data_IF_074171945815
#
_entry.id   IF_074171945815
#
_cell.length_a   1.000
_cell.length_b   1.000
_cell.length_c   1.000
_cell.angle_alpha   90.00
_cell.angle_beta   90.00
_cell.angle_gamma   90.00
#
_symmetry.space_group_name_H-M   'P 1'
#
loop_
_entity.id
_entity.type
_entity.pdbx_description
1 polymer ?
#
# COMPACT_ATOMS: atom_id res chain seq x y z
N UNK A 1 2.14 -35.31 -27.14
CA UNK A 1 1.19 -35.02 -26.04
C UNK A 1 2.05 -35.98 -24.70
N UNK A 2 1.59 -37.04 -24.85
CA UNK A 2 2.31 -38.49 -23.71
C UNK A 2 3.65 -38.12 -23.08
N UNK A 3 4.36 -38.30 -24.05
CA UNK A 3 5.49 -38.04 -23.88
C UNK A 3 6.06 -36.32 -23.28
N UNK A 4 5.50 -35.79 -23.79
CA UNK A 4 5.54 -34.11 -23.24
C UNK A 4 5.09 -33.94 -21.40
N UNK A 5 3.49 -34.85 -21.50
CA UNK A 5 2.97 -34.87 -20.07
C UNK A 5 4.39 -35.52 -18.98
N UNK A 6 4.97 -36.32 -19.82
CA UNK A 6 5.48 -37.52 -18.68
C UNK A 6 6.72 -36.73 -18.50
N UNK A 7 7.40 -35.84 -19.22
CA UNK A 7 8.45 -35.41 -18.61
C UNK A 7 7.96 -33.75 -18.53
N UNK A 8 7.15 -33.12 -17.76
CA UNK A 8 6.80 -32.27 -17.17
C UNK A 8 6.38 -33.30 -16.01
N UNK A 9 5.55 -34.22 -15.85
CA UNK A 9 6.28 -35.12 -14.35
C UNK A 9 6.79 -35.25 -13.79
N UNK A 10 8.20 -35.42 -14.91
CA UNK A 10 9.08 -36.05 -14.28
C UNK A 10 10.43 -34.22 -13.35
N UNK A 11 9.90 -33.43 -14.45
CA UNK A 11 10.19 -31.94 -13.71
C UNK A 11 9.76 -31.51 -12.15
N UNK A 12 8.42 -31.66 -12.31
CA UNK A 12 8.11 -31.78 -10.94
C UNK A 12 8.55 -32.85 -10.14
N UNK A 13 8.01 -33.86 -10.17
CA UNK A 13 8.84 -35.00 -9.19
C UNK A 13 10.27 -34.65 -8.52
N UNK A 14 11.16 -33.95 -9.94
CA UNK A 14 12.66 -33.61 -9.10
C UNK A 14 12.49 -32.31 -8.19
N UNK A 15 11.49 -31.25 -8.71
CA UNK A 15 11.22 -30.65 -7.84
C UNK A 15 10.80 -30.89 -6.68
N UNK A 16 10.03 -31.34 -6.49
CA UNK A 16 9.54 -31.92 -4.95
C UNK A 16 10.28 -32.51 -4.01
N UNK A 17 11.62 -33.32 -4.93
CA UNK A 17 12.27 -33.75 -4.08
C UNK A 17 13.57 -33.10 -4.14
N UNK A 18 13.54 -31.46 -4.64
CA UNK A 18 15.12 -30.59 -4.06
C UNK A 18 15.83 -31.53 -5.45
N UNK A 19 15.94 -31.64 -6.09
CA UNK A 19 16.75 -32.33 -7.29
C UNK A 19 16.82 -31.70 -8.70
N UNK A 20 16.33 -30.31 -8.78
CA UNK A 20 16.25 -29.61 -9.97
C UNK A 20 17.11 -28.78 -9.78
N UNK A 21 17.97 -28.80 -11.17
CA UNK A 21 18.81 -27.61 -11.67
C UNK A 21 18.15 -26.80 -12.10
N UNK A 22 19.39 -25.43 -12.24
CA UNK A 22 18.84 -23.97 -13.23
C UNK A 22 18.13 -24.07 -14.08
N UNK A 23 18.27 -24.83 -15.24
CA UNK A 23 17.87 -24.48 -16.36
C UNK A 23 16.58 -25.63 -16.53
N UNK A 24 16.66 -26.76 -15.87
CA UNK A 24 14.66 -27.18 -15.52
C UNK A 24 13.76 -26.80 -14.90
N UNK A 25 14.61 -25.92 -13.96
CA UNK A 25 14.13 -24.52 -13.42
C UNK A 25 13.02 -24.12 -13.87
N UNK A 26 13.81 -23.49 -14.70
CA UNK A 26 13.45 -22.39 -15.79
C UNK A 26 12.33 -22.76 -16.53
N UNK A 27 12.75 -24.01 -17.14
CA UNK A 27 11.32 -24.66 -17.77
C UNK A 27 10.25 -24.81 -16.97
N UNK A 28 10.35 -25.56 -15.61
CA UNK A 28 9.22 -25.96 -15.27
C UNK A 28 8.34 -24.45 -15.17
N UNK A 29 9.58 -22.97 -14.45
CA UNK A 29 8.26 -21.96 -14.31
C UNK A 29 7.66 -21.41 -15.54
N UNK A 30 8.22 -21.21 -16.51
CA UNK A 30 8.11 -21.40 -18.00
C UNK A 30 6.30 -21.76 -18.42
N UNK A 31 6.28 -23.15 -18.24
CA UNK A 31 5.33 -24.23 -18.41
C UNK A 31 3.92 -23.76 -17.17
N UNK A 32 4.60 -23.38 -16.38
CA UNK A 32 3.42 -22.84 -14.98
C UNK A 32 2.95 -21.64 -15.68
N UNK A 33 3.60 -21.11 -15.50
CA UNK A 33 3.17 -19.72 -16.50
C UNK A 33 2.43 -19.28 -17.64
N UNK A 34 2.50 -20.74 -18.48
CA UNK A 34 2.31 -20.40 -19.85
C UNK A 34 0.45 -20.68 -19.78
N UNK A 35 -0.07 -21.33 -18.45
CA UNK A 35 -2.10 -21.21 -18.48
C UNK A 35 -2.22 -21.55 -16.97
N UNK A 36 -3.19 -21.32 -16.92
CA UNK A 36 -4.09 -22.06 -15.36
C UNK A 36 -4.22 -23.04 -15.02
N UNK A 37 -4.67 -23.96 -16.68
CA UNK A 37 -4.88 -25.68 -16.09
C UNK A 37 -3.25 -26.04 -15.85
N UNK A 38 -2.11 -25.46 -16.68
CA UNK A 38 -0.64 -25.88 -16.02
C UNK A 38 -0.44 -25.64 -14.02
N UNK A 39 -0.79 -24.09 -14.03
CA UNK A 39 -0.79 -24.12 -12.33
C UNK A 39 -1.54 -25.21 -11.47
N UNK A 40 -3.32 -24.89 -11.92
CA UNK A 40 -3.63 -25.75 -11.17
C UNK A 40 -3.41 -27.47 -11.23
N UNK A 41 -2.79 -27.82 -12.29
CA UNK A 41 -2.10 -29.30 -12.58
C UNK A 41 -0.79 -29.34 -11.54
N UNK A 42 -0.07 -28.51 -11.27
CA UNK A 42 1.52 -28.24 -10.37
C UNK A 42 0.85 -28.52 -8.97
N UNK A 43 -0.55 -27.81 -8.75
CA UNK A 43 -0.68 -27.79 -7.36
C UNK A 43 -1.02 -29.24 -6.85
N UNK A 44 -2.41 -29.72 -7.45
CA UNK A 44 -2.82 -31.09 -7.97
C UNK A 44 -1.22 -31.88 -7.42
N UNK A 45 -0.67 -32.09 -8.35
CA UNK A 45 0.76 -33.12 -8.08
C UNK A 45 2.13 -32.31 -6.90
N UNK A 46 1.46 -31.41 -6.56
CA UNK A 46 1.86 -30.71 -4.81
C UNK A 46 1.27 -31.81 -4.02
N UNK A 47 0.11 -31.69 -3.92
CA UNK A 47 -0.33 -31.98 -2.83
C UNK A 47 -0.70 -33.40 -2.40
N UNK A 48 -0.60 -34.02 -3.43
CA UNK A 48 -0.45 -35.72 -4.08
C UNK A 48 0.63 -36.01 -3.09
N UNK A 49 2.06 -35.10 -3.42
CA UNK A 49 3.28 -35.57 -2.88
C UNK A 49 3.34 -35.33 -1.73
N UNK A 50 2.83 -34.44 -0.79
CA UNK A 50 2.96 -34.04 0.72
C UNK A 50 1.90 -34.60 1.33
N UNK A 51 0.67 -35.12 0.49
CA UNK A 51 -0.20 -36.29 1.37
C UNK A 51 0.80 -37.51 1.28
N UNK A 52 1.41 -38.08 0.50
CA UNK A 52 2.11 -39.31 0.35
C UNK A 52 3.64 -39.41 1.24
N UNK A 53 4.19 -38.41 1.32
CA UNK A 53 5.44 -38.24 2.43
C UNK A 53 4.79 -38.58 4.10
N UNK A 54 3.57 -37.08 4.09
CA UNK A 54 2.87 -37.50 5.33
C UNK A 54 2.51 -38.91 5.88
N UNK A 55 2.31 -40.16 4.73
CA UNK A 55 1.74 -41.12 5.16
C UNK A 55 3.23 -41.78 5.75
N UNK A 56 4.62 -41.77 4.83
CA UNK A 56 4.98 -42.48 5.31
C UNK A 56 6.04 -41.85 6.38
N UNK A 57 5.77 -41.33 7.06
CA UNK A 57 6.20 -40.58 8.11
C UNK A 57 5.19 -41.51 9.35
N UNK A 58 3.81 -41.47 9.18
CA UNK A 58 2.61 -42.35 10.01
C UNK A 58 2.75 -43.85 9.99
N UNK A 59 3.35 -44.25 8.79
CA UNK A 59 4.11 -45.84 8.72
C UNK A 59 5.35 -46.25 10.33
N UNK A 60 6.06 -45.48 10.58
CA UNK A 60 6.96 -45.70 11.54
C UNK A 60 5.90 -45.78 12.70
N UNK A 61 4.45 -45.53 12.88
CA UNK A 61 3.90 -45.79 14.35
C UNK A 61 2.77 -46.92 13.93
N UNK A 62 3.29 -48.15 14.51
CA UNK A 62 2.57 -49.34 14.54
C UNK A 62 1.68 -48.90 15.51
N UNK A 63 0.27 -48.58 14.79
CA UNK A 63 -0.82 -48.47 15.68
C UNK A 63 -1.64 -49.97 16.49
N UNK A 64 -1.45 -50.69 16.16
CA UNK A 64 -2.00 -52.00 16.94
C UNK A 64 -0.69 -52.20 17.69
N UNK A 65 0.40 -52.36 17.72
CA UNK A 65 1.47 -52.35 18.50
C UNK A 65 1.38 -51.74 20.15
N UNK A 66 0.82 -50.29 19.54
CA UNK A 66 0.49 -49.41 20.98
C UNK A 66 -0.74 -49.49 21.23
N UNK A 67 -1.48 -49.94 20.66
CA UNK A 67 -2.91 -50.59 21.08
C UNK A 67 -2.80 -51.29 21.78
N UNK A 68 -2.26 -52.57 21.34
CA UNK A 68 -1.90 -53.51 22.37
C UNK A 68 -1.02 -53.93 23.89
N UNK A 69 0.39 -52.90 23.56
CA UNK A 69 1.17 -52.35 25.02
C UNK A 69 0.32 -51.56 25.91
N UNK A 70 -0.74 -50.73 25.14
CA UNK A 70 -1.54 -49.74 25.99
C UNK A 70 -2.69 -51.14 26.86
N UNK A 71 -3.33 -52.42 25.96
CA UNK A 71 -4.47 -53.13 26.57
C UNK A 71 -3.23 -53.99 27.71
N UNK A 72 -2.31 -54.51 27.62
CA UNK A 72 -1.88 -54.87 28.82
C UNK A 72 -1.39 -54.39 29.75
N UNK A 73 -1.13 -52.63 29.23
CA UNK A 73 -1.17 -52.28 30.54
C UNK A 73 -2.33 -51.59 31.78
N UNK A 74 -3.85 -52.15 31.15
CA UNK A 74 -4.90 -51.96 31.77
C UNK A 74 -5.30 -53.32 32.05
N UNK A 75 -4.73 -54.46 31.59
CA UNK A 75 -5.33 -55.44 32.22
C UNK A 75 -3.82 -56.19 33.27
N UNK A 76 -3.04 -55.30 33.13
CA UNK A 76 -1.98 -55.96 34.58
C UNK A 76 -1.91 -55.03 35.68
N UNK A 77 -2.98 -54.12 35.81
CA UNK A 77 -3.42 -53.22 37.08
C UNK A 77 -4.33 -53.93 37.71
N UNK A 78 -4.89 -55.50 37.92
CA UNK A 78 -5.65 -56.38 38.61
C UNK A 78 -4.65 -57.09 39.48
N UNK A 79 -4.11 -56.38 40.52
CA UNK A 79 -3.46 -57.09 41.79
C UNK A 79 -3.83 -56.94 42.99
N UNK A 80 -4.66 -57.10 43.74
CA UNK A 80 -4.75 -56.68 45.26
C UNK A 80 -4.41 -55.32 45.63
N UNK A 81 -5.65 -54.64 45.85
CA UNK A 81 -5.66 -53.07 46.55
C UNK A 81 -5.39 -53.63 48.15
N UNK A 82 -4.24 -53.13 49.24
CA UNK A 82 -3.99 -53.00 50.15
C UNK A 82 -4.51 -51.76 50.55
N UNK A 83 -5.13 -51.07 51.09
CA UNK A 83 -5.77 -49.90 51.76
C UNK A 83 -4.25 -49.48 52.09
N UNK A 84 -3.59 -48.65 51.20
CA UNK A 84 -2.64 -48.04 51.69
C UNK A 84 -2.86 -46.42 51.39
N UNK A 85 -3.13 -46.05 52.72
CA UNK A 85 -3.81 -44.71 53.67
C UNK A 85 -2.22 -43.35 53.20
N UNK A 86 -1.77 -43.26 52.10
CA UNK A 86 -1.21 -42.96 51.60
C UNK A 86 -1.91 -41.32 51.38
N UNK A 87 -1.83 -40.42 52.21
CA UNK A 87 -2.65 -38.85 52.10
C UNK A 87 -1.92 -38.38 51.21
N UNK A 88 -2.59 -38.07 50.20
CA UNK A 88 -2.42 -36.95 48.82
C UNK A 88 -1.88 -36.05 49.71
N UNK A 89 -0.50 -36.08 49.37
CA UNK A 89 0.14 -34.68 49.49
C UNK A 89 0.09 -33.13 48.25
N UNK A 90 -1.44 -33.33 48.20
CA UNK A 90 -1.75 -31.89 47.60
C UNK A 90 -1.05 -30.95 47.33
N UNK A 91 0.18 -30.98 48.43
CA UNK A 91 1.29 -29.46 48.34
C UNK A 91 2.19 -29.73 47.66
N UNK A 92 2.24 -30.70 46.83
CA UNK A 92 3.38 -31.37 45.48
C UNK A 92 2.73 -30.83 44.32
N UNK A 93 1.87 -31.34 44.39
CA UNK A 93 0.95 -31.11 43.22
C UNK A 93 0.45 -29.93 42.59
N UNK A 94 0.59 -28.84 43.19
CA UNK A 94 0.28 -27.31 43.37
C UNK A 94 1.64 -26.98 42.90
N UNK A 95 2.82 -27.20 43.76
CA UNK A 95 3.98 -26.65 42.95
C UNK A 95 3.85 -26.97 42.00
N UNK A 96 3.95 -28.15 40.99
CA UNK A 96 4.20 -28.14 39.72
C UNK A 96 3.43 -27.35 38.87
N UNK A 97 1.62 -27.42 39.51
CA UNK A 97 0.49 -26.89 39.04
C UNK A 97 0.95 -25.35 38.58
N UNK A 98 1.82 -24.38 39.67
CA UNK A 98 2.09 -23.33 39.82
C UNK A 98 3.34 -23.39 38.81
N UNK A 99 4.14 -24.18 38.63
CA UNK A 99 5.51 -24.10 37.86
C UNK A 99 4.73 -24.05 36.36
N UNK A 100 3.61 -24.79 35.97
CA UNK A 100 2.95 -24.53 34.29
C UNK A 100 2.37 -23.73 34.47
N UNK A 101 1.71 -23.09 35.43
CA UNK A 101 1.15 -21.37 35.29
C UNK A 101 1.71 -20.19 35.25
N UNK A 102 3.14 -20.15 35.78
CA UNK A 102 4.01 -19.50 35.41
C UNK A 102 5.25 -19.67 34.12
N UNK A 103 5.29 -20.53 33.83
CA UNK A 103 5.64 -20.97 31.91
C UNK A 103 5.00 -20.35 31.17
N UNK A 104 3.33 -20.77 31.62
CA UNK A 104 2.44 -20.68 30.30
C UNK A 104 2.09 -18.78 30.54
N UNK A 105 2.27 -18.04 31.50
CA UNK A 105 2.10 -16.55 32.07
C UNK A 105 2.99 -16.29 31.04
N UNK A 106 4.52 -16.40 31.54
CA UNK A 106 5.60 -15.92 30.68
C UNK A 106 5.67 -16.29 29.28
N UNK A 107 5.24 -17.99 28.78
CA UNK A 107 4.74 -17.93 27.47
C UNK A 107 3.64 -16.75 26.94
N UNK A 108 2.66 -16.37 27.71
CA UNK A 108 1.54 -15.57 27.12
C UNK A 108 2.01 -14.02 27.37
N UNK A 109 2.83 -13.58 28.39
CA UNK A 109 3.39 -12.44 28.43
C UNK A 109 3.91 -11.88 27.60
N UNK A 110 5.55 -12.91 27.06
CA UNK A 110 6.47 -12.88 26.01
C UNK A 110 5.84 -12.91 24.60
N UNK A 111 4.72 -13.39 24.49
CA UNK A 111 4.02 -13.76 22.98
C UNK A 111 3.27 -11.98 22.93
N UNK A 112 2.49 -11.61 24.13
CA UNK A 112 2.00 -10.51 23.97
C UNK A 112 3.03 -9.11 24.09
N UNK A 113 4.41 -9.02 24.88
CA UNK A 113 4.97 -8.29 24.64
C UNK A 113 5.94 -8.56 23.38
N UNK A 114 5.67 -9.47 22.70
CA UNK A 114 6.44 -9.43 21.85
C UNK A 114 5.59 -8.85 20.30
N UNK A 115 4.37 -8.98 20.46
CA UNK A 115 3.40 -8.33 19.51
C UNK A 115 3.16 -6.86 19.70
N UNK A 116 3.03 -6.47 20.41
CA UNK A 116 3.70 -4.74 20.87
C UNK A 116 4.88 -4.53 20.86
N UNK A 117 5.90 -4.71 20.87
CA UNK A 117 6.94 -4.12 20.25
C UNK A 117 7.45 -4.60 18.96
N UNK A 118 6.89 -5.42 18.18
CA UNK A 118 7.31 -5.48 16.63
C UNK A 118 6.23 -4.39 16.22
N UNK A 119 5.17 -4.00 16.44
CA UNK A 119 4.49 -2.86 15.65
C UNK A 119 5.11 -1.11 16.10
N UNK A 120 5.65 -1.21 17.05
CA UNK A 120 6.18 0.20 17.46
C UNK A 120 7.79 -0.19 16.97
N UNK A 121 8.34 -0.88 16.49
CA UNK A 121 9.59 -0.59 15.79
C UNK A 121 9.64 -0.57 14.32
N UNK A 122 8.32 -0.88 13.85
CA UNK A 122 8.75 -0.26 12.28
C UNK A 122 8.72 1.17 11.93
N UNK A 123 9.78 1.39 11.17
CA UNK A 123 10.25 2.12 10.87
C UNK A 123 9.52 3.19 9.46
N UNK A 124 8.98 4.47 9.61
CA UNK A 124 8.45 4.92 8.51
C UNK A 124 9.06 4.91 7.51
N UNK A 125 8.53 4.27 5.98
CA UNK A 125 9.21 4.58 4.73
C UNK A 125 8.69 5.80 3.94
N UNK A 126 9.86 6.85 3.87
CA UNK A 126 9.76 8.23 2.94
C UNK A 126 9.72 7.80 1.34
N UNK A 127 8.68 8.12 0.60
CA UNK A 127 9.10 8.34 -0.85
C UNK A 127 8.97 9.80 -1.20
N UNK A 128 10.18 10.38 -1.91
CA UNK A 128 9.93 11.62 -2.55
C UNK A 128 9.75 11.99 -4.12
N UNK A 129 9.29 12.48 -4.46
CA UNK A 129 9.61 13.06 -5.41
C UNK A 129 9.94 14.61 -5.76
N UNK A 130 11.63 14.67 -6.06
CA UNK A 130 12.03 16.31 -6.30
C UNK A 130 11.54 17.03 -6.89
N UNK A 131 11.57 18.56 -6.52
CA UNK A 131 11.06 19.21 -8.07
C UNK A 131 11.71 19.33 -9.25
N UNK A 132 10.79 18.99 -9.76
CA UNK A 132 11.33 18.92 -11.57
C UNK A 132 11.05 17.48 -12.06
N UNK A 133 10.55 16.52 -11.18
CA UNK A 133 10.40 15.17 -11.23
C UNK A 133 8.85 14.70 -10.76
N UNK A 134 8.93 13.47 -10.73
CA UNK A 134 7.72 12.34 -10.61
C UNK A 134 8.13 11.27 -10.40
N UNK A 135 7.63 10.43 -9.27
CA UNK A 135 8.27 9.28 -8.49
C UNK A 135 6.83 8.49 -8.77
N UNK A 136 6.52 7.24 -9.62
CA UNK A 136 5.99 6.41 -9.41
C UNK A 136 6.67 5.21 -8.99
N UNK A 137 5.50 4.69 -7.77
CA UNK A 137 5.54 3.27 -7.25
C UNK A 137 4.69 2.48 -6.62
N UNK A 138 4.59 1.39 -6.54
CA UNK A 138 3.60 0.48 -5.66
C UNK A 138 3.38 0.35 -4.65
N UNK A 139 2.28 0.52 -3.86
CA UNK A 139 2.69 -0.19 -2.41
C UNK A 139 2.54 -1.05 -2.05
N UNK A 140 2.66 -1.96 -1.07
CA UNK A 140 2.68 -3.29 -0.36
C UNK A 140 1.44 -4.23 -0.87
N UNK A 141 0.46 -3.64 -1.28
CA UNK A 141 -0.82 -3.89 -1.28
C UNK A 141 -1.30 -4.16 -2.89
N UNK A 142 0.10 -3.53 -3.50
CA UNK A 142 -0.30 -3.34 -5.19
C UNK A 142 -1.50 -2.19 -5.28
N UNK A 143 -1.68 -1.34 -4.92
CA UNK A 143 -1.73 0.09 -4.96
C UNK A 143 -0.84 0.66 -5.56
N UNK A 144 -1.07 1.21 -6.93
CA UNK A 144 -0.25 1.92 -7.65
C UNK A 144 -0.28 3.90 -7.29
N UNK A 145 0.67 4.00 -7.05
CA UNK A 145 0.61 5.69 -6.70
C UNK A 145 2.09 6.38 -7.82
N UNK A 146 1.56 7.47 -7.76
CA UNK A 146 2.59 8.42 -8.57
C UNK A 146 2.14 9.88 -7.54
N UNK A 147 3.79 10.12 -7.45
CA UNK A 147 3.76 11.90 -6.53
C UNK A 147 4.23 12.93 -7.50
N UNK A 148 3.82 13.91 -7.53
CA UNK A 148 4.24 14.60 -8.30
C UNK A 148 5.92 15.43 -7.84
N UNK A 149 5.40 16.58 -8.72
CA UNK A 149 7.28 17.57 -8.34
C UNK A 149 7.04 18.05 -7.11
N UNK A 150 7.78 17.79 -5.87
CA UNK A 150 7.93 18.50 -4.62
C UNK A 150 7.05 17.94 -3.46
N UNK A 151 6.25 16.61 -3.92
CA UNK A 151 5.85 15.89 -3.04
C UNK A 151 6.60 14.67 -2.22
N UNK A 152 5.84 14.24 -0.88
CA UNK A 152 6.41 13.35 -0.41
C UNK A 152 5.44 12.29 0.55
N UNK A 153 5.16 11.14 0.38
CA UNK A 153 4.61 10.11 0.99
C UNK A 153 5.22 9.76 2.12
N UNK A 154 4.45 8.75 3.39
CA UNK A 154 5.40 8.55 4.05
C UNK A 154 3.74 7.23 4.20
N UNK A 155 4.66 6.21 4.96
CA UNK A 155 3.63 5.06 5.18
C UNK A 155 4.71 3.93 6.21
N UNK A 156 3.63 3.49 6.83
CA UNK A 156 4.18 1.99 8.14
C UNK A 156 5.04 1.13 7.12
N UNK A 157 6.23 0.36 7.70
CA UNK A 157 6.74 -0.41 7.37
C UNK A 157 5.59 -1.66 7.11
N UNK A 158 4.62 -1.82 8.11
CA UNK A 158 3.50 -2.45 9.09
C UNK A 158 2.14 -2.36 7.64
N UNK A 159 2.51 -1.30 6.58
CA UNK A 159 1.27 -1.15 5.71
C UNK A 159 1.00 -2.27 5.16
N UNK A 160 -0.23 -2.87 5.07
CA UNK A 160 -1.06 -3.47 4.32
C UNK A 160 -1.57 -5.04 4.94
N UNK A 161 -0.53 -4.92 6.18
CA UNK A 161 -0.76 -5.86 7.47
C UNK A 161 -2.32 -5.41 8.42
N UNK A 162 -1.54 -4.44 9.28
CA UNK A 162 -2.62 -3.93 10.19
C UNK A 162 -2.91 -2.59 10.05
N UNK A 163 -3.12 -1.70 9.25
CA UNK A 163 -3.45 -0.74 8.28
C UNK A 163 -2.96 -0.32 6.86
N UNK A 164 -3.72 0.67 6.18
CA UNK A 164 -3.72 0.80 4.87
C UNK A 164 -3.38 2.63 4.55
N UNK A 165 -2.53 3.12 5.69
CA UNK A 165 -2.11 4.51 6.11
C UNK A 165 -1.13 5.20 5.34
N UNK A 166 -1.73 6.66 4.90
CA UNK A 166 -0.03 7.07 3.99
C UNK A 166 -0.37 8.63 4.71
N UNK A 167 0.85 9.12 4.77
CA UNK A 167 0.63 10.39 4.79
C UNK A 167 1.43 11.33 3.62
N UNK A 168 0.18 12.04 2.90
CA UNK A 168 0.91 12.92 1.88
C UNK A 168 1.16 14.27 2.40
N UNK A 169 2.41 15.12 1.77
CA UNK A 169 2.50 16.32 1.47
C UNK A 169 2.96 16.36 0.24
N UNK A 170 2.36 17.67 -0.54
CA UNK A 170 2.23 17.91 -1.54
C UNK A 170 0.93 16.98 -2.77
N UNK A 171 0.96 16.52 -3.79
CA UNK A 171 0.21 15.95 -4.77
C UNK A 171 0.84 14.17 -5.09
N UNK A 172 -0.37 13.48 -5.02
CA UNK A 172 -0.43 12.23 -5.43
C UNK A 172 -1.55 11.71 -6.15
N UNK A 173 -1.60 11.07 -7.04
CA UNK A 173 -2.46 10.14 -7.58
C UNK A 173 -2.12 8.88 -7.68
N UNK A 174 -3.69 8.51 -6.60
CA UNK A 174 -3.85 7.21 -6.62
C UNK A 174 -4.50 6.01 -7.30
N UNK A 175 -4.46 5.01 -7.59
CA UNK A 175 -5.46 3.70 -7.92
C UNK A 175 -5.44 2.87 -6.94
N UNK A 176 -5.96 2.82 -5.70
CA UNK A 176 -6.16 2.14 -4.73
C UNK A 176 -7.05 0.92 -5.16
N UNK A 177 -6.15 -0.08 -4.84
CA UNK A 177 -6.38 -1.67 -4.66
C UNK A 177 -7.24 -1.89 -3.91
N UNK A 178 -8.31 -2.72 -4.62
CA UNK A 178 -10.06 -3.13 -3.82
C UNK A 178 -9.78 -4.11 -2.46
N UNK A 179 -10.02 -3.27 -1.30
CA UNK A 179 -10.02 -4.16 0.00
C UNK A 179 -11.15 -3.63 0.57
N UNK A 180 -12.67 -4.34 1.46
CA UNK A 180 -13.38 -3.86 1.72
C UNK A 180 -13.55 -4.06 3.25
N UNK A 181 -12.14 -5.02 3.30
CA UNK A 181 -11.55 -5.33 5.32
C UNK A 181 -10.64 -4.13 5.86
N UNK A 182 -10.00 -3.59 5.04
CA UNK A 182 -9.20 -2.91 5.66
C UNK A 182 -9.54 -1.47 4.18
N UNK A 183 -10.11 -0.49 4.82
CA UNK A 183 -9.79 0.67 4.10
C UNK A 183 -8.63 1.28 4.04
N UNK A 184 -8.32 1.74 3.35
CA UNK A 184 -7.27 2.76 2.60
C UNK A 184 -7.26 4.21 3.03
N UNK A 185 -6.36 5.00 3.99
CA UNK A 185 -6.08 6.50 4.06
C UNK A 185 -5.39 7.44 3.59
N UNK A 186 -5.55 8.03 3.56
CA UNK A 186 -4.63 9.19 3.05
C UNK A 186 -5.17 10.56 3.86
N UNK A 187 -3.99 10.46 4.42
CA UNK A 187 -3.80 11.71 5.32
C UNK A 187 -3.14 12.73 5.26
N UNK A 188 -3.63 14.19 4.88
CA UNK A 188 -2.45 15.38 5.05
C UNK A 188 -2.59 16.29 6.36
N UNK A 189 -2.16 17.37 6.33
CA UNK A 189 -1.82 18.44 7.61
C UNK A 189 -3.74 18.50 7.71
N UNK A 190 -4.62 18.94 6.45
CA UNK A 190 -5.59 19.98 6.74
C UNK A 190 -6.96 19.08 6.32
N UNK A 191 -6.57 17.74 5.86
CA UNK A 191 -7.64 16.76 5.42
C UNK A 191 -7.63 15.07 4.93
N UNK A 192 -8.44 14.73 6.01
CA UNK A 192 -8.33 13.49 5.56
C UNK A 192 -9.24 12.61 4.88
N UNK A 193 -8.65 11.34 3.68
CA UNK A 193 -9.15 10.70 2.96
C UNK A 193 -9.29 9.35 3.70
N UNK A 194 -10.97 8.70 3.40
CA UNK A 194 -11.29 7.20 3.21
C UNK A 194 -11.38 6.54 2.14
N UNK A 195 -10.73 5.53 1.74
CA UNK A 195 -11.54 4.92 0.33
C UNK A 195 -11.45 3.65 0.32
N UNK A 196 -12.17 2.55 -0.46
CA UNK A 196 -11.84 1.25 -0.39
C UNK A 196 -11.09 0.34 -1.29
N UNK A 197 -11.42 1.13 -2.76
CA UNK A 197 -10.86 0.74 -3.92
C UNK A 197 -11.34 1.99 -5.04
N UNK A 198 -10.45 2.96 -5.22
CA UNK A 198 -10.84 3.93 -5.88
C UNK A 198 -9.74 4.83 -6.93
N UNK A 199 -9.84 5.79 -7.89
CA UNK A 199 -8.97 6.00 -8.60
C UNK A 199 -9.05 7.56 -8.58
N UNK A 200 -8.21 8.72 -7.65
CA UNK A 200 -8.62 10.15 -7.34
C UNK A 200 -6.98 10.83 -7.18
N UNK A 201 -6.73 12.01 -7.66
CA UNK A 201 -6.00 12.92 -7.13
C UNK A 201 -6.41 13.67 -5.98
N UNK A 202 -5.08 13.69 -4.96
CA UNK A 202 -5.53 14.53 -3.84
C UNK A 202 -3.89 15.38 -3.89
N UNK A 203 -4.02 16.49 -3.77
CA UNK A 203 -3.18 18.08 -3.76
C UNK A 203 -3.42 18.37 -2.54
N UNK A 204 -2.73 18.60 -1.73
CA UNK A 204 -2.25 19.41 -0.50
C UNK A 204 -1.02 20.30 -0.19
N UNK A 205 -0.46 20.95 -1.15
CA UNK A 205 1.03 21.87 -0.95
C UNK A 205 1.06 22.22 0.46
N UNK A 206 2.02 22.58 0.86
CA UNK A 206 2.16 23.43 2.13
C UNK A 206 1.89 24.87 2.00
N UNK A 207 2.51 25.60 0.65
CA UNK A 207 2.37 26.74 0.02
C UNK A 207 0.84 27.34 -0.77
N UNK A 208 0.93 25.92 -1.21
CA UNK A 208 -0.72 26.34 -2.16
C UNK A 208 -2.46 26.84 -0.52
N UNK A 209 -2.65 27.54 -1.21
CA UNK A 209 -4.16 28.18 0.05
C UNK A 209 -5.03 27.49 -0.06
N UNK A 210 -5.36 26.18 -0.88
CA UNK A 210 -6.40 25.19 -1.08
C UNK A 210 -5.72 23.74 -1.14
N UNK A 211 -6.61 22.78 -0.60
CA UNK A 211 -6.58 21.27 -0.43
C UNK A 211 -7.45 20.89 -1.47
N UNK A 212 -7.07 20.21 -2.91
CA UNK A 212 -8.15 19.53 -3.46
C UNK A 212 -7.72 18.26 -3.97
N UNK A 213 -9.13 17.46 -3.73
CA UNK A 213 -9.12 15.96 -4.47
C UNK A 213 -10.43 16.05 -5.11
N UNK A 214 -9.71 15.34 -6.18
CA UNK A 214 -10.26 15.18 -6.97
C UNK A 214 -10.99 13.58 -7.58
N UNK A 215 -12.04 13.11 -7.80
CA UNK A 215 -12.31 11.37 -7.91
C UNK A 215 -13.06 10.96 -9.39
N UNK A 216 -11.76 10.40 -9.96
CA UNK A 216 -12.38 9.39 -11.01
C UNK A 216 -13.09 8.40 -10.72
N UNK A 217 -12.77 7.48 -9.88
CA UNK A 217 -13.48 5.91 -9.90
C UNK A 217 -14.12 5.84 -8.52
N UNK A 218 -14.77 5.19 -8.61
CA UNK A 218 -15.23 4.63 -6.98
C UNK A 218 -15.93 5.71 -5.73
N UNK A 219 -15.54 5.76 -4.89
CA UNK A 219 -16.09 6.53 -3.70
C UNK A 219 -15.04 7.03 -2.81
N UNK A 220 -15.21 8.40 -2.51
CA UNK A 220 -14.51 9.08 -1.45
C UNK A 220 -15.19 9.24 -0.10
N UNK A 221 -14.67 9.21 0.47
CA UNK A 221 -14.93 9.83 2.26
C UNK A 221 -14.37 10.55 2.68
N UNK A 222 -14.49 12.23 2.98
CA UNK A 222 -13.51 13.49 3.33
C UNK A 222 -14.05 13.73 5.17
N UNK A 223 -12.88 13.49 5.43
CA UNK A 223 -12.63 14.43 6.83
C UNK A 223 -11.84 15.43 7.35
N UNK A 224 -12.89 16.80 7.43
CA UNK A 224 -12.13 17.81 6.98
C UNK A 224 -11.13 18.58 8.98
N UNK A 225 -9.67 18.25 8.45
CA UNK A 225 -9.16 18.37 10.20
C UNK A 225 -8.96 19.91 10.40
N UNK A 226 -9.27 20.73 9.74
CA UNK A 226 -9.76 22.71 9.54
C UNK A 226 -10.64 22.70 10.81
N UNK A 227 -11.81 21.85 10.54
CA UNK A 227 -13.01 21.66 11.07
C UNK A 227 -13.81 20.53 11.57
N UNK A 228 -14.54 20.60 12.84
CA UNK A 228 -15.46 19.28 13.31
C UNK A 228 -16.69 19.72 12.58
N UNK A 229 -16.77 19.08 11.03
CA UNK A 229 -17.54 19.40 10.62
C UNK A 229 -18.21 17.85 10.80
N UNK A 230 -19.56 17.35 8.96
CA UNK A 230 -19.95 16.24 8.88
C UNK A 230 -18.47 15.64 7.86
N UNK A 231 -18.53 14.55 7.57
CA UNK A 231 -18.07 13.56 6.59
C UNK A 231 -18.63 14.06 5.44
N UNK A 232 -17.89 14.37 3.83
CA UNK A 232 -18.06 14.50 2.94
C UNK A 232 -17.86 13.63 2.32
N UNK A 233 -18.70 13.36 1.26
CA UNK A 233 -18.60 12.32 0.04
C UNK A 233 -18.71 12.76 -1.14
N UNK A 234 -17.43 12.04 -2.04
CA UNK A 234 -17.63 12.45 -3.32
C UNK A 234 -17.61 11.39 -4.39
N UNK A 235 -18.89 11.22 -5.38
CA UNK A 235 -18.87 10.56 -6.42
C UNK A 235 -18.11 11.02 -7.76
N UNK A 236 -17.91 10.07 -8.63
CA UNK A 236 -17.10 10.12 -9.99
C UNK A 236 -17.24 11.62 -10.92
N UNK A 237 -16.29 11.92 -10.94
CA UNK A 237 -16.46 13.38 -11.87
C UNK A 237 -16.91 14.47 -10.95
N UNK A 238 -16.51 14.30 -9.56
CA UNK A 238 -16.69 15.08 -8.15
C UNK A 238 -15.10 15.92 -7.83
N UNK A 239 -15.59 17.10 -7.63
CA UNK A 239 -14.04 17.59 -7.01
C UNK A 239 -14.51 18.17 -5.90
N UNK A 240 -13.63 18.27 -4.65
CA UNK A 240 -13.95 18.96 -3.32
C UNK A 240 -12.54 19.70 -3.11
N UNK A 241 -13.35 21.14 -2.60
CA UNK A 241 -12.24 22.19 -2.81
C UNK A 241 -12.01 22.85 -1.31
N UNK A 242 -11.26 22.50 -0.35
CA UNK A 242 -10.99 22.92 0.99
C UNK A 242 -10.04 24.21 1.11
N UNK A 243 -10.58 25.29 1.02
CA UNK A 243 -9.45 26.11 1.60
C UNK A 243 -9.34 26.66 3.01
N UNK A 244 -8.21 26.64 3.05
CA UNK A 244 -7.01 26.40 4.27
C UNK A 244 -7.62 27.86 5.06
N UNK A 245 -7.68 28.97 5.04
CA UNK A 245 -7.83 29.83 5.69
C UNK A 245 -8.74 29.67 5.96
N UNK A 246 -9.71 29.42 5.81
CA UNK A 246 -11.42 29.50 6.40
C UNK A 246 -12.19 28.19 7.01
N UNK A 247 -11.26 26.90 6.31
CA UNK A 247 -11.77 26.01 6.35
C UNK A 247 -13.41 25.40 5.98
N UNK A 248 -13.74 26.06 4.83
CA UNK A 248 -14.91 25.80 3.94
C UNK A 248 -14.30 25.01 2.95
N UNK A 249 -15.27 23.70 3.26
CA UNK A 249 -14.93 22.63 1.67
C UNK A 249 -16.58 22.64 0.79
N UNK A 250 -16.25 22.82 -0.46
CA UNK A 250 -17.19 22.81 -1.34
C UNK A 250 -16.73 21.79 -2.08
N UNK A 251 -18.06 21.65 -2.90
CA UNK A 251 -17.84 20.06 -3.96
C UNK A 251 -18.59 20.41 -5.04
N UNK A 252 -17.64 20.71 -5.91
CA UNK A 252 -18.32 20.35 -7.60
C UNK A 252 -17.83 19.91 -8.50
N UNK A 253 -18.77 19.99 -9.74
CA UNK A 253 -18.24 19.05 -10.76
C UNK A 253 -17.51 18.93 -11.56
N UNK A 254 -16.68 18.33 -12.13
CA UNK A 254 -15.65 18.63 -13.10
C UNK A 254 -15.26 17.51 -14.35
N UNK A 255 -14.46 17.26 -15.05
CA UNK A 255 -14.04 16.54 -15.89
C UNK A 255 -12.68 15.72 -15.08
N UNK A 256 -13.16 14.89 -14.19
CA UNK A 256 -11.95 14.36 -13.61
C UNK A 256 -10.81 14.20 -13.85
N UNK A 257 -10.57 13.52 -15.38
CA UNK A 257 -9.58 13.11 -15.97
C UNK A 257 -8.91 14.09 -16.30
N UNK A 258 -8.95 15.45 -16.22
CA UNK A 258 -8.01 16.67 -16.16
C UNK A 258 -7.02 16.33 -15.10
N UNK A 259 -7.40 16.10 -13.79
CA UNK A 259 -6.69 15.82 -12.87
C UNK A 259 -5.73 14.93 -12.95
N UNK A 260 -5.52 14.24 -13.73
CA UNK A 260 -4.54 12.97 -13.76
C UNK A 260 -3.56 13.18 -14.97
N UNK A 261 -3.70 14.16 -15.77
CA UNK A 261 -3.30 14.65 -16.90
C UNK A 261 -1.34 14.38 -16.65
N UNK A 262 -1.26 14.67 -15.49
CA UNK A 262 -0.16 15.40 -14.96
C UNK A 262 0.80 14.26 -14.67
N UNK A 263 0.17 12.75 -14.68
CA UNK A 263 0.91 11.31 -14.56
C UNK A 263 1.65 11.50 -15.98
N UNK A 264 0.21 12.08 -17.09
CA UNK A 264 1.09 11.59 -18.50
C UNK A 264 1.75 12.54 -18.91
N UNK A 265 2.41 13.69 -18.15
CA UNK A 265 3.33 14.95 -18.50
C UNK A 265 2.73 15.79 -18.97
N UNK A 266 1.53 16.16 -18.79
CA UNK A 266 0.58 17.20 -19.36
C UNK A 266 0.73 17.81 -18.12
N UNK A 267 0.39 19.38 -18.36
CA UNK A 267 0.45 20.82 -17.42
C UNK A 267 -0.89 21.80 -17.98
N UNK A 268 -2.19 21.39 -17.50
CA UNK A 268 -3.40 21.66 -17.63
C UNK A 268 -3.81 23.08 -16.33
N UNK A 269 -4.15 23.97 -17.58
CA UNK A 269 -4.32 25.32 -16.83
C UNK A 269 -6.16 25.57 -17.51
N UNK A 270 -6.78 25.51 -16.52
CA UNK A 270 -8.22 26.03 -16.96
C UNK A 270 -8.50 26.29 -16.29
N UNK A 271 -8.57 27.90 -16.17
CA UNK A 271 -9.33 29.52 -15.60
C UNK A 271 -8.24 29.75 -14.84
N UNK A 272 -7.24 29.13 -14.32
CA UNK A 272 -5.89 28.97 -13.62
C UNK A 272 -5.42 30.42 -12.98
N UNK A 273 -5.36 31.02 -11.89
CA UNK A 273 -4.62 32.54 -11.14
C UNK A 273 -2.99 31.92 -11.60
N UNK A 274 -2.58 33.19 -12.28
CA UNK A 274 -1.21 33.62 -12.32
C UNK A 274 -0.02 32.90 -11.07
N UNK A 275 -0.77 32.98 -9.92
CA UNK A 275 0.20 32.63 -8.66
C UNK A 275 0.20 31.24 -8.98
N UNK A 276 -1.03 30.84 -8.87
CA UNK A 276 -0.91 29.52 -8.69
C UNK A 276 -0.53 28.22 -9.93
N UNK A 277 -0.34 29.21 -11.20
CA UNK A 277 0.44 28.36 -12.42
C UNK A 277 1.97 28.74 -11.98
N UNK A 278 2.34 30.00 -11.63
CA UNK A 278 3.59 30.32 -11.21
C UNK A 278 4.15 29.04 -10.14
N UNK A 279 3.52 29.12 -9.06
CA UNK A 279 4.20 28.01 -8.07
C UNK A 279 3.88 26.29 -9.06
N UNK A 280 2.93 25.77 -9.58
CA UNK A 280 3.10 24.87 -10.58
C UNK A 280 4.20 24.74 -11.45
N UNK A 281 4.67 25.51 -11.75
CA UNK A 281 5.80 26.33 -12.58
C UNK A 281 6.82 25.48 -12.09
N UNK A 282 7.37 26.24 -10.86
CA UNK A 282 8.38 26.68 -9.89
C UNK A 282 8.44 24.88 -9.57
N UNK A 283 7.44 24.05 -9.17
CA UNK A 283 7.38 22.39 -8.71
C UNK A 283 8.31 21.74 -9.82
N UNK A 284 6.99 21.52 -11.28
CA UNK A 284 7.42 21.10 -12.43
C UNK A 284 8.69 21.41 -13.01
N UNK A 285 9.25 23.22 -13.07
CA UNK A 285 10.56 23.18 -14.08
C UNK A 285 11.54 23.10 -12.84
N UNK A 286 11.40 23.20 -11.76
CA UNK A 286 12.67 23.53 -10.48
C UNK A 286 13.42 24.76 -10.55
N UNK A 287 12.30 25.78 -10.87
CA UNK A 287 12.63 27.20 -11.04
C UNK A 287 12.04 28.41 -9.79
N UNK A 288 12.12 29.53 -9.76
CA UNK A 288 12.06 30.21 -9.02
C UNK A 288 11.11 31.66 -10.24
N UNK A 289 9.76 31.81 -9.68
CA UNK A 289 8.63 32.21 -10.04
C UNK A 289 8.72 33.56 -8.92
N UNK A 290 8.95 34.99 -9.63
CA UNK A 290 8.56 36.29 -8.91
C UNK A 290 7.61 36.98 -9.63
N UNK A 291 5.99 36.85 -9.05
CA UNK A 291 5.41 38.30 -9.60
C UNK A 291 5.56 39.60 -9.18
N UNK A 292 6.25 40.70 -9.90
CA UNK A 292 6.80 41.91 -9.51
C UNK A 292 5.44 43.06 -9.47
N UNK A 293 4.08 42.41 -10.05
CA UNK A 293 3.39 43.37 -9.80
C UNK A 293 2.09 43.01 -9.34
N UNK A 294 1.61 42.89 -8.21
CA UNK A 294 0.30 42.79 -7.42
C UNK A 294 -1.19 42.72 -8.18
N UNK A 295 -0.91 43.24 -9.30
CA UNK A 295 -2.38 43.53 -10.45
C UNK A 295 -2.69 42.28 -11.07
N UNK A 296 -1.07 41.18 -11.44
CA UNK A 296 -1.17 40.21 -11.97
C UNK A 296 -1.73 38.68 -11.33
N UNK A 297 -2.06 39.18 -9.89
CA UNK A 297 -2.44 37.92 -9.52
C UNK A 297 -3.91 37.88 -9.57
N UNK A 298 -4.57 38.33 -10.52
CA UNK A 298 -6.03 38.09 -10.82
C UNK A 298 -6.20 37.85 -11.86
N UNK A 299 -4.69 37.38 -12.79
CA UNK A 299 -5.27 37.02 -14.24
C UNK A 299 -4.96 35.74 -14.36
N UNK A 300 -6.34 35.22 -15.28
CA UNK A 300 -6.39 33.39 -15.51
C UNK A 300 -5.72 33.25 -16.93
N UNK A 301 -5.89 32.20 -17.10
CA UNK A 301 -4.86 31.65 -18.06
C UNK A 301 -5.71 30.16 -18.25
N UNK A 302 -5.98 29.80 -19.66
CA UNK A 302 -5.86 28.58 -20.06
C UNK A 302 -4.67 28.21 -20.55
N UNK A 303 -4.30 26.81 -20.72
CA UNK A 303 -3.12 26.06 -21.39
C UNK A 303 -3.04 24.54 -21.08
N UNK A 304 -2.96 23.82 -21.54
CA UNK A 304 -1.85 22.84 -22.10
C UNK A 304 -1.01 22.25 -22.85
N UNK A 305 0.01 21.86 -21.90
CA UNK A 305 1.69 21.93 -22.50
C UNK A 305 2.02 20.68 -22.22
N UNK A 306 3.15 20.12 -22.78
CA UNK A 306 3.62 19.22 -23.08
C UNK A 306 5.03 19.04 -22.27
N UNK A 307 4.62 19.09 -20.55
CA UNK A 307 5.86 19.01 -20.12
C UNK A 307 7.64 18.57 -20.65
N UNK A 308 7.23 17.03 -21.27
CA UNK A 308 8.77 16.24 -22.25
C UNK A 308 8.94 17.08 -23.30
N UNK A 309 8.10 18.21 -23.81
CA UNK A 309 8.24 18.28 -25.35
C UNK A 309 8.51 20.19 -25.52
N UNK A 310 8.00 20.95 -23.85
CA UNK A 310 7.80 21.89 -23.92
C UNK A 310 9.06 22.22 -22.83
N UNK A 311 9.43 23.47 -23.06
CA UNK A 311 10.87 23.58 -21.84
C UNK A 311 10.41 25.05 -21.13
N UNK A 312 10.90 25.57 -20.07
CA UNK A 312 10.01 26.58 -19.61
C UNK A 312 9.77 27.74 -19.43
N UNK A 313 10.98 28.34 -20.89
CA UNK A 313 10.49 29.35 -21.30
C UNK A 313 9.78 29.32 -22.96
N UNK A 314 9.51 28.15 -23.58
CA UNK A 314 7.91 27.92 -24.36
C UNK A 314 6.84 28.21 -23.90
N UNK A 315 7.13 27.52 -22.03
CA UNK A 315 5.48 28.00 -21.60
C UNK A 315 5.19 29.33 -20.95
N UNK A 316 5.99 30.02 -20.87
CA UNK A 316 6.35 32.00 -20.85
C UNK A 316 6.03 32.53 -21.80
N UNK A 317 6.82 31.90 -23.06
CA UNK A 317 6.30 32.60 -24.34
C UNK A 317 5.10 32.34 -24.59
N UNK A 318 4.24 31.32 -24.21
CA UNK A 318 2.89 30.95 -24.99
C UNK A 318 2.22 32.10 -23.76
N UNK A 319 2.23 32.20 -22.56
CA UNK A 319 1.78 32.65 -21.43
C UNK A 319 1.90 34.58 -22.12
N UNK A 320 3.25 35.01 -22.43
CA UNK A 320 3.03 36.07 -22.67
C UNK A 320 2.66 36.65 -24.26
N UNK A 321 2.70 35.75 -24.84
CA UNK A 321 1.57 35.95 -26.17
C UNK A 321 0.38 36.45 -25.57
N UNK A 322 -0.57 35.95 -24.77
CA UNK A 322 -1.60 36.84 -24.38
C UNK A 322 -1.71 38.08 -23.99
N UNK A 323 -0.43 39.13 -24.31
CA UNK A 323 -0.24 40.77 -24.11
C UNK A 323 -0.54 40.73 -22.34
N UNK A 324 -0.76 39.70 -21.71
CA UNK A 324 -1.47 40.15 -20.13
C UNK A 324 0.00 40.19 -19.29
N UNK A 325 1.01 39.38 -20.00
CA UNK A 325 1.95 39.03 -18.78
C UNK A 325 3.38 39.67 -19.74
N UNK A 326 4.83 39.90 -19.48
CA UNK A 326 6.03 39.80 -19.72
C UNK A 326 6.61 39.19 -18.63
N UNK A 327 8.18 38.66 -19.01
CA UNK A 327 9.01 37.77 -18.34
C UNK A 327 9.96 38.00 -18.89
N UNK A 328 11.12 38.03 -17.51
CA UNK A 328 12.67 37.97 -17.77
C UNK A 328 13.17 36.86 -17.10
N UNK A 329 13.90 35.55 -17.42
CA UNK A 329 14.61 34.61 -16.89
C UNK A 329 15.87 35.19 -16.27
N UNK A 330 16.26 34.93 -15.44
CA UNK A 330 17.75 35.14 -15.16
C UNK A 330 18.47 33.70 -13.80
N UNK A 331 18.85 32.56 -14.80
CA UNK A 331 19.42 30.92 -14.63
C UNK A 331 17.78 30.70 -14.48
N UNK A 332 17.77 30.08 -12.73
CA UNK A 332 16.35 29.91 -12.12
C UNK A 332 15.65 30.65 -11.80
N UNK A 333 15.68 31.66 -11.61
CA UNK A 333 15.07 32.92 -11.63
C UNK A 333 13.98 33.59 -12.37
N UNK A 334 13.53 33.60 -12.27
CA UNK A 334 12.29 33.98 -13.26
C UNK A 334 11.33 35.51 -13.05
N UNK A 335 11.14 36.34 -13.52
CA UNK A 335 10.44 37.59 -12.97
C UNK A 335 9.18 37.68 -13.84
N UNK A 336 7.97 38.00 -13.33
CA UNK A 336 6.88 38.72 -14.20
C UNK A 336 6.47 39.26 -13.80
N UNK A 337 6.36 40.07 -14.74
CA UNK A 337 5.83 41.72 -15.01
C UNK A 337 4.55 42.06 -15.66
#
# INVERSE_FOLDING_TARGET
>A
MEEEKKHIDELIANYLTGGLDENNLSELKAWIAASAENETYFIQQREVWFSAVSREAASIYNKNKAFDTFRERIHSSKKEQKPFRQGFRLSAMWRYAAVVAVIIAVGYLSYWRGEVNVKDTFADISVEAPLGSKTKLYLPDGTLVWLNAGSRMTYSQGFGVDNRKVELEGEGYFEVMRNEKIPFYVKTKDLQLRVLGTKFNFRDYPEDHEVVVSLLEGKVELNNMLKSEKEAFLAPDERAILNKSNGLMTVESITASNASQWTDGYLFFDEELLPDIAKELERSYNVKIHIANDSLNNFRFYGNFVRREQNIQEVLDALASTEKIQYKIEERNITIY
#
